data_IF_685373970781
#
_entry.id   IF_685373970781
#
_cell.length_a   1.000
_cell.length_b   1.000
_cell.length_c   1.000
_cell.angle_alpha   90.00
_cell.angle_beta   90.00
_cell.angle_gamma   90.00
#
_symmetry.space_group_name_H-M   'P 1'
#
loop_
_entity.id
_entity.type
_entity.pdbx_description
1 polymer ?
#
# COMPACT_ATOMS: atom_id res chain seq x y z
N UNK A 1 22.04 -7.89 1.78
CA UNK A 1 23.21 -7.73 1.41
C UNK A 1 23.62 -7.73 3.13
N UNK A 2 24.63 -8.87 3.40
CA UNK A 2 25.23 -8.91 5.10
C UNK A 2 26.06 -7.66 5.35
N UNK A 3 26.17 -6.52 5.75
CA UNK A 3 26.75 -5.74 6.35
C UNK A 3 27.57 -5.33 8.28
N UNK A 4 27.97 -4.72 8.09
CA UNK A 4 28.41 -4.05 9.50
C UNK A 4 27.36 -3.64 9.95
N UNK A 5 27.23 -3.76 11.53
CA UNK A 5 25.94 -2.96 12.03
C UNK A 5 25.93 -1.31 11.29
N UNK A 6 27.04 -1.19 12.05
CA UNK A 6 27.33 0.28 11.64
C UNK A 6 26.48 1.02 10.27
N UNK A 7 27.48 0.29 9.48
CA UNK A 7 27.74 0.60 7.74
C UNK A 7 25.77 0.01 7.38
N UNK A 8 24.80 -1.31 7.85
CA UNK A 8 23.79 -0.92 7.69
C UNK A 8 22.96 0.29 8.31
N UNK A 9 23.14 0.79 9.87
CA UNK A 9 22.48 1.44 10.10
C UNK A 9 22.59 3.16 9.45
N UNK A 10 23.99 3.40 8.97
CA UNK A 10 24.02 4.30 8.39
C UNK A 10 23.22 4.85 6.86
N UNK A 11 23.28 3.57 5.75
CA UNK A 11 22.76 3.09 5.16
C UNK A 11 21.25 3.32 5.01
N UNK A 12 20.83 2.88 6.25
CA UNK A 12 19.01 2.93 6.54
C UNK A 12 18.52 4.67 6.88
N UNK A 13 19.50 4.79 7.85
CA UNK A 13 19.08 6.20 8.09
C UNK A 13 19.46 7.58 6.66
N UNK A 14 20.09 7.14 5.59
CA UNK A 14 20.42 7.91 4.64
C UNK A 14 18.79 8.34 4.17
N UNK A 15 19.33 9.69 3.53
CA UNK A 15 17.40 10.22 3.05
C UNK A 15 17.33 8.91 1.61
N UNK A 16 15.88 8.18 1.28
CA UNK A 16 15.79 7.86 0.62
C UNK A 16 14.89 8.42 -0.52
N UNK A 17 15.28 9.13 -1.17
CA UNK A 17 15.41 9.77 -2.05
C UNK A 17 14.92 9.01 -3.71
N UNK A 18 13.79 8.25 -3.45
CA UNK A 18 13.51 7.53 -4.09
C UNK A 18 12.69 8.36 -5.65
N UNK A 19 13.11 8.17 -6.97
CA UNK A 19 12.84 9.23 -7.65
C UNK A 19 11.11 8.06 -8.41
N UNK A 20 10.81 7.45 -7.91
CA UNK A 20 10.24 6.36 -8.52
C UNK A 20 8.67 6.47 -8.57
N UNK A 21 7.44 5.94 -9.67
CA UNK A 21 6.13 6.04 -9.70
C UNK A 21 5.44 5.74 -8.40
N UNK A 22 5.74 5.05 -7.74
CA UNK A 22 5.09 5.12 -6.44
C UNK A 22 5.06 6.25 -5.77
N UNK A 23 6.27 7.39 -5.54
CA UNK A 23 6.64 8.09 -5.19
C UNK A 23 5.86 9.06 -5.62
N UNK A 24 5.77 8.85 -6.69
CA UNK A 24 4.35 10.05 -7.40
C UNK A 24 3.33 10.10 -7.18
N UNK A 25 2.67 8.56 -6.76
CA UNK A 25 1.56 8.55 -6.13
C UNK A 25 1.05 8.53 -4.62
N UNK A 26 2.47 8.89 -3.97
CA UNK A 26 2.59 9.30 -2.18
C UNK A 26 2.34 7.65 -1.64
N UNK A 27 2.35 6.83 -2.15
CA UNK A 27 2.86 5.94 -1.77
C UNK A 27 3.74 5.34 -0.51
N UNK A 28 3.23 5.05 0.50
CA UNK A 28 4.73 4.58 1.50
C UNK A 28 5.72 3.66 1.31
N UNK A 29 7.37 4.01 1.12
CA UNK A 29 8.19 3.07 0.89
C UNK A 29 8.63 2.54 2.60
N UNK A 30 8.65 1.42 2.17
CA UNK A 30 9.26 0.57 3.79
C UNK A 30 11.11 0.07 3.59
N UNK A 31 11.38 -0.21 4.59
CA UNK A 31 12.74 -0.23 4.57
C UNK A 31 13.03 -1.03 6.06
N UNK A 32 14.02 -2.49 5.84
CA UNK A 32 13.71 -3.34 7.27
C UNK A 32 15.34 -3.39 7.21
N UNK A 33 15.74 -3.62 8.82
CA UNK A 33 17.31 -3.76 8.79
C UNK A 33 16.88 -5.18 10.31
N UNK A 34 17.43 -6.23 9.92
CA UNK A 34 17.15 -7.45 11.14
C UNK A 34 18.99 -7.81 11.76
N UNK A 35 19.03 -7.71 12.63
CA UNK A 35 20.14 -8.78 12.98
C UNK A 35 20.66 -10.13 12.51
N UNK A 36 22.10 -10.49 12.28
CA UNK A 36 22.29 -11.56 12.16
C UNK A 36 23.85 -12.04 12.48
N UNK A 37 23.86 -13.31 13.35
CA UNK A 37 25.16 -12.64 14.25
C UNK A 37 25.73 -11.55 14.48
N UNK A 38 26.80 -10.92 14.38
CA UNK A 38 27.58 -9.64 14.75
C UNK A 38 27.25 -9.04 13.16
N UNK A 39 26.65 -9.33 13.07
CA UNK A 39 26.42 -8.27 11.40
C UNK A 39 24.44 -8.08 11.32
N UNK A 40 24.31 -6.92 10.37
CA UNK A 40 22.93 -6.28 10.29
C UNK A 40 22.38 -7.10 8.81
N UNK A 41 21.91 -7.20 8.15
CA UNK A 41 21.00 -7.29 7.13
C UNK A 41 19.75 -6.23 6.75
N UNK A 42 20.60 -5.31 5.68
CA UNK A 42 19.68 -4.33 5.13
C UNK A 42 18.76 -4.93 3.92
N UNK A 43 17.54 -4.87 4.11
CA UNK A 43 16.49 -4.94 2.69
C UNK A 43 16.60 -3.73 1.60
N UNK A 44 16.37 -3.97 0.80
CA UNK A 44 16.12 -2.47 -0.11
C UNK A 44 14.57 -2.05 0.20
N UNK A 45 14.80 -0.54 0.51
CA UNK A 45 13.25 -0.04 0.34
C UNK A 45 12.41 0.15 -0.60
N UNK A 46 10.93 -0.81 -0.67
CA UNK A 46 10.12 -0.98 -1.37
C UNK A 46 8.67 -0.54 -1.11
N UNK A 47 7.75 -0.28 -2.40
CA UNK A 47 7.04 0.07 -1.97
C UNK A 47 5.58 -0.80 -1.24
N UNK A 48 4.75 0.40 0.26
CA UNK A 48 4.25 -0.90 1.16
C UNK A 48 3.49 -2.11 0.66
N UNK A 49 2.85 -2.28 -0.74
CA UNK A 49 2.30 -3.66 -0.79
C UNK A 49 3.15 -4.85 -1.00
N UNK A 50 4.46 -4.20 -1.97
CA UNK A 50 5.75 -5.10 -2.21
C UNK A 50 6.33 -5.90 -0.38
N UNK A 51 6.91 -4.57 0.60
CA UNK A 51 7.33 -4.61 1.76
C UNK A 51 6.73 -5.78 2.63
N UNK A 52 5.29 -5.78 2.58
CA UNK A 52 4.16 -5.63 3.31
C UNK A 52 4.48 -7.66 3.45
N UNK A 53 4.70 -7.90 2.30
CA UNK A 53 4.74 -9.84 1.78
C UNK A 53 6.02 -10.06 2.08
N UNK A 54 6.72 -8.80 2.29
CA UNK A 54 8.56 -9.14 2.44
C UNK A 54 8.85 -9.90 3.73
N UNK A 55 8.16 -9.55 4.54
CA UNK A 55 8.32 -10.38 5.85
C UNK A 55 7.94 -11.50 6.16
N UNK A 56 7.43 -11.76 5.37
CA UNK A 56 6.55 -13.49 5.60
C UNK A 56 7.40 -14.17 4.89
N UNK A 57 7.74 -13.32 3.55
CA UNK A 57 9.05 -14.48 2.59
C UNK A 57 10.14 -14.16 2.86
N UNK A 58 11.17 -13.19 3.40
CA UNK A 58 12.51 -13.08 3.70
C UNK A 58 13.12 -13.36 5.00
N UNK A 59 12.12 -12.57 5.95
CA UNK A 59 12.64 -12.40 7.41
C UNK A 59 12.28 -14.26 8.11
N UNK A 60 12.89 -14.20 8.98
CA UNK A 60 12.75 -15.65 9.58
C UNK A 60 12.42 -15.75 10.58
N UNK A 61 11.50 -16.63 10.90
CA UNK A 61 11.10 -16.30 12.83
C UNK A 61 12.08 -16.07 13.46
N UNK A 62 11.94 -15.39 15.16
CA UNK A 62 13.25 -15.33 15.66
C UNK A 62 13.77 -13.81 16.06
N UNK A 63 13.61 -13.53 14.07
CA UNK A 63 13.99 -12.14 14.25
C UNK A 63 13.59 -10.69 14.35
N UNK A 64 13.66 -10.00 15.65
CA UNK A 64 13.79 -8.64 15.69
C UNK A 64 13.67 -7.58 14.60
N UNK A 65 12.97 -6.95 14.40
CA UNK A 65 13.05 -6.19 12.99
C UNK A 65 13.20 -4.78 13.21
N UNK A 66 14.01 -3.75 12.87
CA UNK A 66 14.56 -2.28 12.66
C UNK A 66 13.44 -2.17 11.41
N UNK A 67 12.55 -0.80 11.09
CA UNK A 67 11.51 -0.70 10.17
C UNK A 67 12.06 1.03 10.47
N UNK A 68 11.82 1.41 9.10
CA UNK A 68 11.69 3.39 8.27
C UNK A 68 10.13 2.68 7.65
N UNK A 69 9.68 3.34 7.35
CA UNK A 69 8.58 4.05 6.91
C UNK A 69 8.80 5.57 6.32
N UNK A 70 9.09 6.01 4.77
CA UNK A 70 8.91 7.51 4.29
C UNK A 70 7.82 7.21 3.53
N UNK A 71 6.50 8.19 3.75
CA UNK A 71 5.42 8.38 3.73
C UNK A 71 5.21 10.06 3.70
N UNK A 72 4.17 10.84 3.15
CA UNK A 72 3.84 12.07 3.09
C UNK A 72 2.85 12.10 4.19
N UNK A 73 3.10 13.57 4.75
CA UNK A 73 1.73 14.05 5.91
C UNK A 73 1.43 15.45 5.22
N UNK A 74 0.26 16.01 5.21
CA UNK A 74 0.07 17.08 5.33
C UNK A 74 1.06 17.53 3.77
N UNK A 75 1.20 17.03 3.13
CA UNK A 75 1.71 17.35 1.85
C UNK A 75 3.57 17.84 2.23
N UNK A 76 4.01 16.93 3.28
CA UNK A 76 5.25 17.03 3.58
C UNK A 76 5.67 15.73 3.67
N UNK A 77 7.11 15.03 3.21
CA UNK A 77 8.13 13.80 3.32
C UNK A 77 8.29 13.77 4.71
N UNK A 78 7.78 12.90 5.07
CA UNK A 78 8.39 12.43 6.46
C UNK A 78 8.83 10.85 6.68
N UNK A 79 9.36 10.82 7.84
CA UNK A 79 9.67 9.32 8.19
C UNK A 79 9.49 9.05 9.54
N UNK A 80 9.04 7.61 9.67
CA UNK A 80 8.73 6.89 10.93
C UNK A 80 9.50 5.74 10.96
N UNK A 81 10.00 5.29 12.17
CA UNK A 81 10.78 4.01 12.80
C UNK A 81 9.89 3.39 13.70
N UNK A 82 10.16 2.22 13.53
CA UNK A 82 9.83 1.08 14.76
C UNK A 82 10.79 -0.07 14.96
N UNK A 83 10.59 -0.80 15.73
CA UNK A 83 11.30 -2.01 16.10
C UNK A 83 10.01 -3.22 16.47
N UNK A 84 10.18 -4.13 15.48
CA UNK A 84 9.19 -5.07 15.46
C UNK A 84 9.70 -6.34 16.12
N UNK A 85 8.47 -6.71 17.37
CA UNK A 85 9.48 -7.66 18.00
C UNK A 85 9.94 -8.62 17.45
N UNK A 86 10.57 -10.44 18.16
CA UNK A 86 11.06 -11.61 17.79
C UNK A 86 9.94 -11.88 16.81
N UNK A 87 9.75 -12.16 15.37
CA UNK A 87 8.77 -12.58 14.57
C UNK A 87 8.40 -13.93 15.27
N UNK A 88 7.06 -14.45 16.00
CA UNK A 88 7.13 -15.62 16.44
C UNK A 88 6.55 -16.47 14.83
N UNK A 89 5.50 -16.00 14.60
CA UNK A 89 5.28 -16.57 13.03
C UNK A 89 5.19 -15.80 12.00
N UNK A 90 5.28 -16.76 11.12
CA UNK A 90 5.42 -16.06 9.17
C UNK A 90 4.01 -15.04 9.01
N UNK A 91 4.25 -13.38 9.45
CA UNK A 91 3.22 -12.66 8.75
C UNK A 91 3.25 -11.31 7.87
N UNK A 92 2.31 -10.98 7.64
CA UNK A 92 2.79 -9.60 6.59
C UNK A 92 2.86 -8.68 7.59
N UNK A 93 3.51 -7.82 7.18
CA UNK A 93 4.25 -6.00 8.17
C UNK A 93 3.24 -5.84 8.79
N UNK A 94 2.28 -5.43 7.87
CA UNK A 94 1.12 -4.87 8.67
C UNK A 94 0.30 -5.43 9.96
N UNK A 95 0.17 -6.87 9.68
CA UNK A 95 0.01 -7.79 10.38
C UNK A 95 0.76 -8.11 12.00
N UNK A 96 2.13 -7.95 11.62
CA UNK A 96 2.89 -8.01 12.67
C UNK A 96 2.80 -6.57 13.61
N UNK A 97 3.15 -5.14 12.52
CA UNK A 97 2.98 -4.10 13.37
C UNK A 97 1.68 -3.66 14.07
N UNK A 98 0.42 -4.57 13.77
CA UNK A 98 -1.27 -3.83 14.51
C UNK A 98 -0.91 -5.07 15.39
N UNK A 99 -0.61 -6.05 15.65
CA UNK A 99 -0.32 -7.21 16.64
C UNK A 99 0.22 -6.59 17.69
N UNK A 100 1.91 -6.07 17.32
CA UNK A 100 2.45 -5.77 18.06
C UNK A 100 1.89 -4.26 19.10
N UNK A 101 1.42 -3.31 18.12
CA UNK A 101 0.21 -2.19 18.72
C UNK A 101 -0.49 -2.54 19.24
N UNK A 102 -1.57 -3.34 19.32
CA UNK A 102 -2.33 -4.14 20.11
C UNK A 102 -2.03 -4.39 21.76
N UNK A 103 -0.71 -5.60 21.47
CA UNK A 103 0.16 -5.43 22.68
C UNK A 103 0.31 -5.06 23.34
N UNK A 104 0.59 -3.94 23.08
CA UNK A 104 1.17 -2.09 24.21
C UNK A 104 2.45 -2.21 23.77
N UNK A 105 3.23 -3.00 22.61
CA UNK A 105 4.28 -2.78 22.32
C UNK A 105 4.59 -1.32 21.79
N UNK A 106 5.01 0.04 22.79
CA UNK A 106 5.34 1.28 21.94
C UNK A 106 6.25 1.29 21.50
N UNK A 107 7.54 0.36 21.01
CA UNK A 107 8.65 0.23 20.13
C UNK A 107 8.25 0.30 18.95
N UNK A 108 7.17 -0.76 18.90
CA UNK A 108 7.13 -1.00 17.44
C UNK A 108 6.02 0.13 16.89
N UNK A 109 5.45 1.26 17.15
CA UNK A 109 4.70 2.32 16.26
C UNK A 109 3.62 2.96 17.22
N UNK A 110 2.81 3.37 16.76
CA UNK A 110 1.46 3.70 16.75
C UNK A 110 0.45 3.96 16.02
N UNK A 111 -0.97 3.90 16.44
CA UNK A 111 -2.30 3.24 15.98
C UNK A 111 -2.18 4.20 14.59
N UNK A 112 -2.35 5.74 14.96
CA UNK A 112 -2.46 6.05 13.50
C UNK A 112 -1.52 5.95 12.28
N UNK A 113 -0.06 5.30 12.44
CA UNK A 113 0.41 5.14 11.48
C UNK A 113 0.35 3.75 11.33
N UNK A 114 -0.25 2.46 11.75
CA UNK A 114 -0.89 1.47 11.66
C UNK A 114 -2.21 1.82 10.80
N UNK A 115 -2.95 2.43 10.48
CA UNK A 115 -4.28 2.71 10.42
C UNK A 115 -4.05 3.19 8.94
N UNK A 116 -3.11 4.45 8.83
CA UNK A 116 -2.48 5.50 7.45
C UNK A 116 -1.72 4.20 6.62
N UNK A 117 -1.00 3.32 6.81
CA UNK A 117 -0.50 2.13 6.00
C UNK A 117 -1.69 1.22 5.49
N UNK A 118 -2.76 1.06 6.06
CA UNK A 118 -3.46 -0.17 6.09
C UNK A 118 -4.75 0.29 4.81
N UNK A 119 -4.88 1.89 5.01
CA UNK A 119 -5.46 1.99 4.08
C UNK A 119 -4.84 2.44 3.12
N UNK A 120 -3.71 2.66 2.62
CA UNK A 120 -2.52 3.03 1.26
C UNK A 120 -2.60 1.73 0.77
N UNK A 121 -2.43 0.58 1.54
CA UNK A 121 -2.54 -1.09 1.36
C UNK A 121 -3.40 -1.54 0.50
N UNK A 122 -4.77 -0.74 1.17
CA UNK A 122 -5.96 -1.23 0.29
C UNK A 122 -6.67 -0.35 -0.82
N UNK A 123 -6.16 1.20 -1.17
CA UNK A 123 -6.28 1.73 -1.97
C UNK A 123 -5.06 0.83 -3.23
N UNK A 124 -4.15 0.32 -2.86
CA UNK A 124 -3.42 -0.25 -3.53
C UNK A 124 -4.13 -1.22 -4.32
N UNK A 125 -4.37 -2.23 -3.82
CA UNK A 125 -5.36 -3.40 -3.59
C UNK A 125 -6.45 -3.06 -4.87
N UNK A 126 -7.31 -2.09 -4.50
CA UNK A 126 -8.19 -1.34 -5.45
C UNK A 126 -7.59 -0.83 -6.94
N UNK A 127 -6.97 -0.27 -7.00
CA UNK A 127 -5.99 -0.09 -8.13
C UNK A 127 -5.34 -1.15 -9.14
N UNK A 128 -4.61 -2.20 -8.19
CA UNK A 128 -4.51 -3.68 -9.19
C UNK A 128 -5.70 -3.98 -9.81
N UNK A 129 -7.07 -4.42 -8.92
CA UNK A 129 -7.67 -4.87 -9.08
C UNK A 129 -8.31 -4.14 -10.08
N UNK A 130 -8.59 -2.87 -10.54
CA UNK A 130 -9.22 -2.21 -11.14
C UNK A 130 -8.34 -2.12 -12.76
N UNK A 131 -7.37 -1.78 -12.53
CA UNK A 131 -6.34 -1.92 -13.94
C UNK A 131 -6.28 -3.71 -14.47
N UNK A 132 -6.25 -4.31 -13.55
CA UNK A 132 -6.37 -5.92 -14.03
C UNK A 132 -7.74 -6.33 -14.49
N UNK A 133 -8.56 -5.60 -14.39
CA UNK A 133 -10.03 -5.69 -15.06
C UNK A 133 -10.47 -4.39 -16.34
N UNK A 134 -9.46 -3.54 -16.71
CA UNK A 134 -9.94 -2.76 -17.58
C UNK A 134 -8.59 -3.62 -18.66
N UNK A 135 -7.52 -4.40 -18.49
CA UNK A 135 -6.49 -5.11 -19.04
C UNK A 135 -7.61 -6.21 -19.76
N UNK A 136 -8.32 -6.66 -19.28
CA UNK A 136 -9.09 -7.30 -19.55
C UNK A 136 -10.22 -7.72 -20.82
N UNK A 137 -10.97 -6.16 -19.93
CA UNK A 137 -12.09 -5.66 -20.94
C UNK A 137 -11.35 -5.27 -22.22
N UNK A 138 -10.38 -4.56 -22.55
CA UNK A 138 -9.66 -4.53 -23.91
C UNK A 138 -9.28 -5.55 -24.95
N UNK A 139 -9.19 -6.85 -24.19
CA UNK A 139 -8.92 -8.07 -24.54
C UNK A 139 -10.24 -9.03 -25.00
N UNK A 140 -11.11 -8.59 -25.39
CA UNK A 140 -12.42 -8.88 -25.62
C UNK A 140 -12.90 -8.94 -27.38
N UNK A 141 -12.05 -9.56 -28.21
CA UNK A 141 -12.78 -9.15 -29.56
C UNK A 141 -14.46 -9.49 -29.69
N UNK A 142 -14.53 -8.25 -30.40
CA UNK A 142 -16.20 -8.29 -30.49
C UNK A 142 -16.48 -9.50 -31.49
N UNK A 143 -17.58 -10.44 -30.85
CA UNK A 143 -18.47 -11.36 -31.32
C UNK A 143 -19.79 -10.64 -32.36
N UNK A 144 -19.58 -11.13 -33.45
CA UNK A 144 -21.28 -10.32 -33.80
C UNK A 144 -22.72 -11.07 -33.01
N UNK A 145 -23.12 -10.18 -32.72
CA UNK A 145 -24.68 -10.62 -31.75
C UNK A 145 -24.67 -9.95 -30.47
N UNK A 146 -23.86 -9.28 -30.00
CA UNK A 146 -23.21 -8.61 -28.90
C UNK A 146 -24.05 -6.93 -28.05
N UNK A 147 -24.74 -6.61 -29.02
CA UNK A 147 -25.25 -5.21 -28.35
C UNK A 147 -25.97 -5.08 -27.12
N UNK A 148 -26.17 -5.68 -26.53
CA UNK A 148 -26.59 -6.44 -24.97
C UNK A 148 -24.88 -6.26 -23.92
N UNK A 149 -24.15 -6.86 -24.40
CA UNK A 149 -22.53 -6.95 -24.34
C UNK A 149 -22.08 -6.01 -24.24
N UNK A 150 -22.17 -5.21 -25.27
CA UNK A 150 -21.38 -3.99 -25.43
C UNK A 150 -21.56 -2.54 -24.47
N UNK A 151 -22.99 -2.79 -24.02
CA UNK A 151 -23.67 -1.60 -23.10
C UNK A 151 -22.88 -2.01 -21.60
N UNK A 152 -22.80 -3.45 -21.27
CA UNK A 152 -22.19 -4.05 -19.99
C UNK A 152 -20.61 -3.75 -19.75
N UNK A 153 -20.14 -3.96 -20.65
CA UNK A 153 -18.70 -3.70 -20.52
C UNK A 153 -18.51 -1.76 -20.96
N UNK A 154 -19.07 -1.47 -21.55
CA UNK A 154 -18.99 -0.07 -20.99
C UNK A 154 -19.33 0.79 -19.90
N UNK A 155 -20.15 -0.16 -19.18
CA UNK A 155 -20.80 0.72 -18.20
C UNK A 155 -19.92 -0.12 -16.95
N UNK A 156 -19.04 -1.57 -17.27
CA UNK A 156 -18.09 -1.63 -16.23
C UNK A 156 -16.81 -1.11 -16.49
N UNK A 157 -16.04 -0.86 -17.89
CA UNK A 157 -15.05 -0.04 -18.20
C UNK A 157 -15.66 1.47 -17.12
N UNK A 158 -16.39 1.75 -17.39
CA UNK A 158 -17.00 3.54 -16.64
C UNK A 158 -16.60 3.07 -15.24
N UNK A 159 -17.30 2.03 -14.13
CA UNK A 159 -17.03 1.90 -13.30
C UNK A 159 -15.32 1.45 -12.45
N UNK A 160 -14.80 0.61 -13.26
CA UNK A 160 -13.36 0.64 -12.70
C UNK A 160 -12.35 1.85 -12.88
N UNK A 161 -12.82 2.91 -14.15
CA UNK A 161 -12.41 4.38 -14.22
C UNK A 161 -12.87 5.09 -12.85
N UNK A 162 -13.81 4.78 -12.87
CA UNK A 162 -14.16 5.70 -11.21
C UNK A 162 -13.53 5.04 -9.81
N UNK A 163 -13.35 3.45 -10.07
CA UNK A 163 -12.45 3.41 -8.97
C UNK A 163 -10.98 3.91 -8.84
N UNK A 164 -11.03 4.05 -10.11
CA UNK A 164 -9.09 4.61 -10.12
C UNK A 164 -8.83 5.56 -9.61
N UNK A 165 -10.02 6.74 -10.06
CA UNK A 165 -10.47 8.29 -9.20
C UNK A 165 -10.38 7.96 -8.51
N UNK A 166 -11.24 7.40 -7.35
CA UNK A 166 -11.40 7.16 -6.09
C UNK A 166 -10.32 6.66 -5.51
N UNK A 167 -9.58 6.01 -6.13
CA UNK A 167 -7.77 5.65 -5.07
C UNK A 167 -7.32 6.74 -5.29
N UNK A 168 -7.11 7.66 -6.93
CA UNK A 168 -6.56 8.78 -6.69
C UNK A 168 -6.76 9.73 -5.72
N UNK A 169 -8.03 10.32 -5.29
CA UNK A 169 -8.35 10.90 -4.81
C UNK A 169 -7.64 10.68 -3.24
N UNK A 170 -8.38 9.39 -2.69
CA UNK A 170 -8.04 8.71 -1.58
C UNK A 170 -6.44 8.97 -0.83
N UNK A 171 -5.53 8.98 -2.23
CA UNK A 171 -4.22 8.93 -1.58
C UNK A 171 -3.67 10.46 -1.74
N UNK A 172 -4.40 11.46 -2.09
CA UNK A 172 -4.34 12.92 -2.24
C UNK A 172 -4.81 13.00 -0.77
N UNK A 173 -6.01 12.94 -0.25
CA UNK A 173 -6.08 12.86 0.61
C UNK A 173 -5.46 12.65 1.90
N UNK A 174 -4.77 11.19 2.29
CA UNK A 174 -4.42 10.80 3.02
C UNK A 174 -2.81 11.81 3.04
N UNK A 175 -2.36 12.14 1.79
CA UNK A 175 -0.88 12.45 1.80
C UNK A 175 -1.20 13.80 2.33
N UNK A 176 -1.80 14.43 1.58
CA UNK A 176 -2.10 16.44 1.41
C UNK A 176 -2.73 16.87 2.86
N UNK A 177 -3.81 15.77 3.33
CA UNK A 177 -4.84 16.69 4.23
C UNK A 177 -4.39 16.12 5.74
N UNK A 178 -5.20 17.22 6.46
CA UNK A 178 -5.38 17.08 7.68
C UNK A 178 -5.33 16.06 8.12
N UNK A 179 -4.77 15.19 9.57
CA UNK A 179 -5.17 13.83 9.87
C UNK A 179 -7.09 13.84 10.06
N UNK A 180 -7.49 12.54 9.78
CA UNK A 180 -9.42 12.83 10.16
C UNK A 180 -10.05 13.36 9.41
N UNK A 181 -9.10 14.02 7.94
CA UNK A 181 -10.30 14.41 6.59
C UNK A 181 -11.17 13.11 6.30
N UNK A 182 -12.01 13.12 5.95
CA UNK A 182 -12.83 11.95 5.87
C UNK A 182 -12.57 11.91 4.14
N UNK A 183 -13.02 10.26 4.08
CA UNK A 183 -12.66 9.85 2.55
C UNK A 183 -13.76 10.05 1.74
N UNK A 184 -14.26 10.28 0.13
CA UNK A 184 -15.44 10.39 -0.13
C UNK A 184 -15.99 8.88 -0.40
N UNK A 185 -17.27 8.57 -0.23
CA UNK A 185 -17.69 7.50 0.09
C UNK A 185 -17.44 6.59 -1.56
N UNK A 186 -17.29 5.31 -1.22
CA UNK A 186 -17.00 4.27 -1.89
C UNK A 186 -17.95 4.05 -2.74
N UNK A 187 -17.85 4.29 -4.71
CA UNK A 187 -18.36 3.71 -5.59
C UNK A 187 -18.87 2.67 -5.31
N UNK A 188 -20.06 2.13 -4.63
CA UNK A 188 -20.74 0.87 -5.03
C UNK A 188 -21.07 0.66 -6.05
N UNK A 189 -21.22 -0.49 -6.28
CA UNK A 189 -21.33 -0.78 -7.70
C UNK A 189 -22.49 -1.00 -8.38
N UNK A 190 -23.69 -1.21 -7.03
CA UNK A 190 -24.66 -1.68 -7.65
C UNK A 190 -25.11 -0.25 -8.17
N UNK A 191 -25.14 0.90 -7.03
CA UNK A 191 -25.46 1.99 -7.16
C UNK A 191 -24.90 2.73 -8.30
N UNK A 192 -23.60 2.73 -8.73
CA UNK A 192 -23.22 3.30 -9.90
C UNK A 192 -23.45 2.93 -10.86
N UNK A 193 -23.67 1.54 -11.25
CA UNK A 193 -24.63 0.85 -12.78
C UNK A 193 -25.74 1.29 -12.74
N UNK A 194 -26.77 1.46 -11.53
CA UNK A 194 -27.98 1.99 -11.75
C UNK A 194 -27.92 3.64 -12.70
N UNK A 195 -27.36 3.92 -12.31
CA UNK A 195 -27.21 5.68 -12.35
C UNK A 195 -26.70 5.63 -13.68
N UNK A 196 -25.71 4.56 -14.35
CA UNK A 196 -24.80 5.38 -15.81
C UNK A 196 -25.91 4.61 -16.58
N UNK A 197 -26.80 3.70 -16.64
CA UNK A 197 -27.97 3.01 -17.56
C UNK A 197 -28.89 3.52 -17.23
N UNK A 198 -29.22 4.93 -16.56
CA UNK A 198 -30.56 5.85 -16.91
C UNK A 198 -29.67 7.06 -17.16
N UNK A 199 -28.69 6.88 -17.55
CA UNK A 199 -28.27 8.34 -17.90
C UNK A 199 -27.63 8.06 -19.68
N UNK A 200 -27.17 6.45 -19.94
CA UNK A 200 -27.10 6.09 -21.37
C UNK A 200 -28.12 5.26 -21.76
N UNK A 201 -28.94 5.57 -21.46
CA UNK A 201 -30.46 4.89 -22.30
C UNK A 201 -31.11 5.54 -23.76
#
# INVERSE_FOLDING_TARGET
>A
MKKTIEKALMEFLADVRTTGEERKKGIPLITFVYKEGDKAVLLAALPLPLADIQTEKTISTGKEVLYRVDFFKEGEAKNSFGVLPAIKESATFLTLLETAIKNGDRKAGYQGLCDYLKFHNALCGLEALAEGELSFAGKTERREGAQMEDTYTLANTAYYKEILSYVQTGRDILNACPAGTPLPPFPDRSAFMARWYRENR
#
